data_IF_565045468799
#
_entry.id   IF_565045468799
#
_cell.length_a   1.000
_cell.length_b   1.000
_cell.length_c   1.000
_cell.angle_alpha   90.00
_cell.angle_beta   90.00
_cell.angle_gamma   90.00
#
_symmetry.space_group_name_H-M   'P 1'
#
loop_
_entity.id
_entity.type
_entity.pdbx_description
1 polymer ?
#
# COMPACT_ATOMS: atom_id res chain seq x y z
N UNK A 1 19.48 -9.05 -27.46
CA UNK A 1 18.44 -10.49 -26.50
C UNK A 1 19.31 -9.87 -25.44
N UNK A 2 18.40 -9.54 -24.15
CA UNK A 2 18.70 -9.45 -22.97
C UNK A 2 18.40 -10.68 -21.79
N UNK A 3 19.61 -10.40 -20.89
CA UNK A 3 19.01 -11.44 -20.06
C UNK A 3 18.94 -10.93 -18.40
N UNK A 4 17.97 -11.70 -17.51
CA UNK A 4 17.77 -11.26 -16.51
C UNK A 4 18.59 -12.11 -14.99
N UNK A 5 19.09 -11.76 -14.60
CA UNK A 5 19.28 -12.67 -13.34
C UNK A 5 18.28 -12.79 -12.28
N UNK A 6 17.42 -13.73 -11.65
CA UNK A 6 16.82 -13.44 -10.81
C UNK A 6 16.96 -14.38 -9.64
N UNK A 7 16.41 -13.68 -8.38
CA UNK A 7 16.09 -14.44 -7.13
C UNK A 7 15.20 -15.03 -6.99
N UNK A 8 15.36 -16.16 -6.70
CA UNK A 8 14.00 -17.42 -6.16
C UNK A 8 13.58 -17.40 -4.93
N UNK A 9 12.80 -17.90 -4.62
CA UNK A 9 12.51 -18.32 -3.31
C UNK A 9 13.32 -20.00 -2.69
N UNK A 10 14.25 -19.94 -3.38
CA UNK A 10 14.76 -21.50 -3.15
C UNK A 10 16.06 -21.30 -2.38
N UNK A 11 15.97 -22.76 -1.64
CA UNK A 11 17.44 -22.67 -0.76
C UNK A 11 18.64 -23.30 -1.21
N UNK A 12 18.79 -22.34 -2.94
CA UNK A 12 20.12 -22.67 -3.57
C UNK A 12 21.12 -21.41 -3.79
N UNK A 13 22.02 -21.62 -3.73
CA UNK A 13 22.97 -20.41 -3.96
C UNK A 13 23.20 -20.09 -5.68
N UNK A 14 22.98 -18.51 -5.99
CA UNK A 14 23.48 -18.26 -6.92
C UNK A 14 22.28 -17.95 -7.03
N UNK A 15 22.03 -16.75 -8.73
CA UNK A 15 21.11 -16.29 -9.13
C UNK A 15 20.86 -17.14 -10.43
N UNK A 16 19.28 -17.17 -10.87
CA UNK A 16 19.15 -17.60 -12.05
C UNK A 16 18.74 -16.77 -13.27
N UNK A 17 19.55 -17.26 -14.14
CA UNK A 17 19.64 -16.47 -15.72
C UNK A 17 18.08 -16.99 -16.62
N UNK A 18 17.78 -15.89 -16.85
CA UNK A 18 16.05 -15.56 -17.63
C UNK A 18 16.68 -14.96 -18.74
N UNK A 19 15.83 -15.63 -20.26
CA UNK A 19 15.92 -14.88 -21.45
C UNK A 19 14.81 -13.94 -21.12
N UNK A 20 15.09 -12.36 -21.28
CA UNK A 20 13.56 -11.63 -21.25
C UNK A 20 13.25 -11.50 -22.95
N UNK A 21 12.07 -11.56 -23.15
CA UNK A 21 11.32 -11.67 -23.90
C UNK A 21 11.32 -9.94 -24.85
N UNK A 22 11.64 -9.87 -26.06
CA UNK A 22 11.53 -8.61 -26.60
C UNK A 22 9.83 -7.59 -26.25
N UNK A 23 9.27 -8.25 -26.39
CA UNK A 23 8.01 -7.30 -26.09
C UNK A 23 7.98 -6.58 -24.54
N UNK A 24 8.63 -7.43 -23.51
CA UNK A 24 9.23 -6.75 -21.86
C UNK A 24 10.56 -6.12 -21.68
N UNK A 25 11.11 -5.92 -22.83
CA UNK A 25 12.30 -5.61 -22.65
C UNK A 25 12.79 -4.08 -22.27
N UNK A 26 11.82 -2.90 -22.55
CA UNK A 26 11.82 -1.78 -22.80
C UNK A 26 11.08 -1.75 -20.98
N UNK A 27 10.23 -2.26 -20.61
CA UNK A 27 9.16 -2.53 -19.11
C UNK A 27 10.11 -2.94 -17.71
N UNK A 28 10.85 -4.22 -18.29
CA UNK A 28 11.63 -4.59 -16.97
C UNK A 28 12.56 -3.64 -16.09
N UNK A 29 12.10 -3.77 -15.12
CA UNK A 29 13.62 -3.22 -14.12
C UNK A 29 13.82 -4.31 -13.14
N UNK A 30 14.92 -4.00 -12.45
CA UNK A 30 15.49 -4.51 -11.18
C UNK A 30 14.52 -4.11 -9.98
N UNK A 31 14.55 -5.01 -9.42
CA UNK A 31 13.24 -4.73 -8.16
C UNK A 31 12.06 -5.50 -8.42
N UNK A 32 11.89 -5.73 -10.46
CA UNK A 32 10.59 -6.11 -10.39
C UNK A 32 10.28 -7.68 -9.81
N UNK A 33 8.81 -8.02 -9.69
CA UNK A 33 8.28 -9.75 -9.98
C UNK A 33 8.45 -9.98 -11.84
N UNK A 34 9.07 -11.14 -11.17
CA UNK A 34 8.38 -12.07 -12.76
C UNK A 34 8.28 -13.57 -12.30
N UNK A 35 7.65 -14.08 -13.33
CA UNK A 35 6.85 -15.55 -13.16
C UNK A 35 7.72 -16.25 -13.85
N UNK A 36 8.63 -17.18 -13.59
CA UNK A 36 9.60 -17.60 -14.34
C UNK A 36 9.11 -19.11 -13.89
N UNK A 37 9.77 -20.29 -15.49
CA UNK A 37 9.31 -21.91 -15.18
C UNK A 37 10.96 -21.95 -14.29
N UNK A 38 10.65 -23.09 -13.76
CA UNK A 38 12.15 -23.66 -13.03
C UNK A 38 11.63 -25.18 -13.05
N UNK A 39 12.97 -25.96 -13.54
CA UNK A 39 12.99 -27.37 -13.77
C UNK A 39 11.97 -27.74 -15.01
N UNK A 40 11.19 -28.69 -14.50
CA UNK A 40 10.37 -29.67 -15.65
C UNK A 40 8.91 -29.17 -15.96
N UNK A 41 8.21 -28.86 -14.74
CA UNK A 41 6.90 -28.44 -14.75
C UNK A 41 6.50 -27.47 -13.51
N UNK A 42 7.44 -26.76 -12.61
CA UNK A 42 7.33 -25.87 -11.37
C UNK A 42 7.04 -24.07 -12.09
N UNK A 43 6.75 -23.54 -11.97
CA UNK A 43 6.73 -21.80 -11.66
C UNK A 43 7.09 -20.95 -10.32
N UNK A 44 8.41 -20.30 -10.34
CA UNK A 44 8.37 -18.90 -9.05
C UNK A 44 7.83 -17.74 -9.08
N UNK A 45 7.35 -17.05 -8.63
CA UNK A 45 7.23 -15.68 -8.61
C UNK A 45 9.37 -15.75 -8.10
N UNK A 46 9.59 -14.85 -8.88
CA UNK A 46 11.11 -14.13 -8.68
C UNK A 46 11.26 -12.54 -8.64
N UNK A 47 12.68 -12.38 -8.17
CA UNK A 47 12.62 -10.95 -8.22
C UNK A 47 13.46 -10.29 -9.06
N UNK A 48 13.80 -9.41 -10.08
CA UNK A 48 14.76 -9.48 -10.82
C UNK A 48 16.00 -8.76 -10.13
N UNK A 49 17.08 -9.19 -10.19
CA UNK A 49 18.01 -8.99 -9.16
C UNK A 49 19.08 -7.82 -10.50
N UNK A 50 19.23 -8.76 -11.91
CA UNK A 50 20.01 -7.86 -12.65
C UNK A 50 20.06 -7.54 -13.91
N UNK A 51 19.68 -6.76 -14.77
CA UNK A 51 19.86 -6.85 -16.26
C UNK A 51 21.11 -7.03 -16.90
N UNK A 52 21.30 -7.29 -18.08
CA UNK A 52 22.63 -7.59 -18.96
C UNK A 52 22.65 -8.34 -20.31
N UNK A 53 23.49 -8.22 -20.91
CA UNK A 53 23.49 -8.97 -22.47
C UNK A 53 24.41 -10.56 -22.75
N UNK A 54 24.48 -10.36 -21.60
CA UNK A 54 25.64 -11.92 -21.69
C UNK A 54 25.27 -13.42 -21.66
N UNK A 55 25.11 -14.16 -22.38
CA UNK A 55 24.53 -15.22 -22.38
C UNK A 55 24.90 -16.12 -21.61
N UNK A 56 24.33 -17.03 -20.86
CA UNK A 56 25.06 -17.42 -19.90
C UNK A 56 25.61 -18.89 -20.72
N UNK A 57 26.74 -19.70 -20.47
CA UNK A 57 27.55 -21.03 -21.46
C UNK A 57 26.90 -21.68 -20.27
N UNK A 58 27.25 -22.67 -21.24
CA UNK A 58 27.00 -24.40 -20.55
C UNK A 58 25.40 -24.56 -20.23
N UNK A 59 24.41 -23.88 -20.44
CA UNK A 59 22.75 -24.83 -20.40
C UNK A 59 21.56 -23.64 -20.95
N UNK A 60 20.58 -24.32 -21.55
CA UNK A 60 19.94 -23.09 -22.40
C UNK A 60 19.06 -22.46 -21.49
N UNK A 61 18.86 -21.34 -21.72
CA UNK A 61 18.08 -20.36 -20.92
C UNK A 61 17.14 -20.46 -21.36
N UNK A 62 15.80 -20.73 -20.46
CA UNK A 62 14.61 -20.32 -20.23
C UNK A 62 13.74 -18.63 -20.61
N UNK A 63 13.02 -18.24 -21.32
CA UNK A 63 12.58 -16.95 -20.99
C UNK A 63 11.50 -17.00 -20.08
N UNK A 64 11.75 -16.00 -19.29
CA UNK A 64 10.95 -15.67 -18.10
C UNK A 64 9.19 -15.13 -19.07
N UNK A 65 8.50 -16.05 -17.99
CA UNK A 65 6.86 -16.11 -18.77
C UNK A 65 5.68 -15.18 -18.42
N UNK A 66 6.29 -13.89 -17.26
CA UNK A 66 5.27 -13.06 -17.19
C UNK A 66 6.01 -12.33 -16.37
N UNK A 67 5.70 -10.80 -16.66
CA UNK A 67 6.02 -9.51 -15.82
C UNK A 67 5.11 -9.17 -15.00
N UNK A 68 5.18 -9.55 -13.98
CA UNK A 68 4.03 -8.85 -12.81
C UNK A 68 3.53 -7.76 -12.11
N UNK A 69 4.73 -6.62 -12.16
CA UNK A 69 4.41 -5.50 -11.79
C UNK A 69 4.63 -4.37 -12.98
N UNK A 70 3.87 -3.16 -12.35
CA UNK A 70 4.08 -2.22 -13.62
C UNK A 70 5.25 -1.41 -12.88
N UNK A 71 5.90 -1.35 -11.95
CA UNK A 71 6.69 -0.56 -11.15
C UNK A 71 7.99 -1.69 -10.06
N UNK A 72 8.94 -1.14 -9.89
CA UNK A 72 9.39 -2.11 -9.10
C UNK A 72 8.99 -2.32 -7.47
N UNK A 73 8.80 -3.62 -6.71
CA UNK A 73 8.10 -3.97 -5.52
C UNK A 73 9.48 -4.00 -4.65
N UNK A 74 10.64 -3.69 -4.85
CA UNK A 74 11.82 -3.49 -4.19
C UNK A 74 13.01 -2.30 -4.89
N UNK A 75 13.15 -1.98 -3.94
CA UNK A 75 14.17 -0.37 -4.21
C UNK A 75 15.59 -1.46 -4.53
N UNK A 76 16.68 -0.14 -4.87
CA UNK A 76 17.72 -0.47 -4.93
C UNK A 76 18.70 -0.98 -3.38
N UNK A 77 18.38 -0.28 -2.37
CA UNK A 77 18.95 -0.31 -0.68
C UNK A 77 18.23 -1.29 -0.62
N UNK A 78 17.02 -2.13 -0.53
CA UNK A 78 16.42 -3.24 -0.36
C UNK A 78 17.12 -4.57 -0.94
N UNK A 79 17.26 -4.38 -1.99
CA UNK A 79 18.66 -5.52 -2.74
C UNK A 79 19.59 -5.69 -2.41
N UNK A 80 20.18 -4.32 -2.12
CA UNK A 80 21.86 -4.56 -1.73
C UNK A 80 21.75 -4.94 0.10
N UNK A 81 20.97 -4.70 0.99
CA UNK A 81 20.56 -5.02 2.01
C UNK A 81 20.31 -6.63 1.95
N UNK A 82 19.22 -7.37 0.77
CA UNK A 82 19.27 -8.52 0.93
C UNK A 82 20.78 -9.31 0.90
N UNK A 83 21.58 -8.81 -0.24
CA UNK A 83 22.96 -9.40 -0.86
C UNK A 83 23.87 -9.43 0.16
N UNK A 84 23.92 -8.29 1.47
CA UNK A 84 24.62 -7.96 2.68
C UNK A 84 24.10 -9.36 3.27
N UNK A 85 23.35 -9.51 3.82
CA UNK A 85 21.95 -10.43 4.89
C UNK A 85 22.98 -11.86 3.98
N UNK A 86 22.77 -12.42 2.98
CA UNK A 86 23.00 -13.49 2.45
C UNK A 86 24.50 -13.62 2.80
N UNK A 87 24.84 -12.69 2.50
CA UNK A 87 26.92 -12.79 2.82
C UNK A 87 27.20 -12.96 3.72
N UNK A 88 26.74 -12.27 4.63
CA UNK A 88 27.00 -11.70 6.16
C UNK A 88 26.39 -13.25 7.25
N UNK A 89 25.06 -14.12 6.50
CA UNK A 89 24.53 -14.99 7.72
C UNK A 89 24.89 -16.21 6.40
N UNK A 90 26.31 -16.30 5.80
CA UNK A 90 26.48 -17.17 4.59
C UNK A 90 24.90 -18.33 4.24
N UNK A 91 23.83 -17.34 3.82
CA UNK A 91 22.82 -17.65 3.62
C UNK A 91 22.20 -17.40 2.15
N UNK A 92 21.55 -18.46 1.10
CA UNK A 92 21.11 -18.16 0.02
C UNK A 92 20.45 -17.11 -0.19
N UNK A 93 20.46 -16.26 -1.19
CA UNK A 93 19.86 -14.97 -0.85
C UNK A 93 18.27 -15.49 -1.26
N UNK A 94 18.12 -16.83 -2.16
CA UNK A 94 16.57 -16.91 -2.19
C UNK A 94 15.68 -16.98 -0.83
N UNK A 95 16.51 -17.48 0.26
CA UNK A 95 16.06 -17.77 1.69
C UNK A 95 15.97 -16.34 2.20
N UNK A 96 17.07 -15.57 1.96
CA UNK A 96 16.29 -13.90 2.56
C UNK A 96 15.72 -13.47 1.94
N UNK A 97 14.97 -13.74 0.26
CA UNK A 97 13.91 -13.19 0.23
C UNK A 97 12.72 -13.70 0.61
N UNK A 98 12.34 -15.27 0.97
CA UNK A 98 11.67 -15.75 1.56
C UNK A 98 11.14 -15.08 3.01
N UNK A 99 12.06 -15.07 3.56
CA UNK A 99 12.17 -13.99 4.91
C UNK A 99 11.50 -12.44 4.83
N UNK A 100 12.18 -11.75 3.58
CA UNK A 100 12.34 -10.49 3.97
C UNK A 100 10.37 -9.84 3.41
N UNK A 101 10.29 -10.68 1.81
CA UNK A 101 9.08 -10.24 1.30
C UNK A 101 7.93 -10.72 1.45
N UNK A 102 6.73 -10.02 1.86
CA UNK A 102 5.51 -10.46 2.30
C UNK A 102 5.00 -11.56 1.53
N UNK A 103 4.45 -12.36 1.99
CA UNK A 103 3.95 -13.77 0.92
C UNK A 103 2.54 -13.48 -0.03
N UNK A 104 1.95 -12.33 0.33
CA UNK A 104 1.03 -12.18 -0.99
C UNK A 104 1.81 -11.54 -1.79
N UNK A 105 3.24 -10.44 -2.05
CA UNK A 105 3.75 -10.59 -3.06
C UNK A 105 4.88 -12.09 -3.33
N UNK A 106 4.40 -12.93 -3.09
CA UNK A 106 5.79 -14.43 -3.08
C UNK A 106 4.67 -15.04 -4.09
N UNK A 107 2.98 -15.02 -4.09
CA UNK A 107 2.17 -15.46 -4.52
C UNK A 107 1.84 -15.56 -6.37
N UNK A 108 1.83 -16.48 -7.16
CA UNK A 108 1.39 -16.61 -8.32
C UNK A 108 0.06 -15.72 -9.07
N UNK A 109 -0.65 -15.68 -8.20
CA UNK A 109 -2.12 -14.79 -8.31
C UNK A 109 -1.63 -13.07 -8.09
N UNK A 110 -0.44 -13.08 -7.55
CA UNK A 110 -0.59 -11.87 -6.84
C UNK A 110 -0.84 -11.00 -5.94
N UNK A 111 -0.89 -10.41 -5.53
CA UNK A 111 -2.23 -9.37 -4.52
C UNK A 111 -2.92 -8.57 -5.21
N UNK A 112 -4.07 -8.92 -4.54
CA UNK A 112 -5.40 -8.10 -5.07
C UNK A 112 -5.94 -7.25 -3.94
N UNK A 113 -5.82 -5.84 -4.52
CA UNK A 113 -6.34 -4.98 -3.69
C UNK A 113 -7.63 -5.24 -2.94
N UNK A 114 -8.03 -4.62 -2.28
CA UNK A 114 -9.58 -4.33 -1.92
C UNK A 114 -10.05 -3.16 -1.93
N UNK A 115 -11.36 -3.79 -3.41
CA UNK A 115 -11.87 -2.93 -3.71
C UNK A 115 -13.49 -2.72 -2.81
N UNK A 116 -13.77 -1.21 -3.31
CA UNK A 116 -15.45 -1.01 -3.01
C UNK A 116 -15.79 -0.70 -3.97
N UNK A 117 -17.29 -1.07 -4.58
CA UNK A 117 -18.31 -0.43 -5.26
C UNK A 117 -18.76 0.80 -4.87
N UNK A 118 -18.93 1.75 -5.82
CA UNK A 118 -18.99 2.97 -5.33
C UNK A 118 -20.18 3.50 -6.48
N UNK A 119 -21.18 4.47 -6.33
CA UNK A 119 -21.89 4.67 -7.08
C UNK A 119 -22.20 6.12 -7.69
N UNK A 120 -22.07 6.41 -8.58
CA UNK A 120 -22.54 8.31 -9.36
C UNK A 120 -23.54 7.96 -9.89
N UNK A 121 -23.76 9.32 -10.64
CA UNK A 121 -25.13 9.75 -10.82
C UNK A 121 -24.91 9.61 -12.57
N UNK A 122 -24.89 8.85 -13.63
CA UNK A 122 -25.04 8.98 -15.02
C UNK A 122 -24.84 10.16 -15.84
N UNK A 123 -23.75 10.55 -16.52
CA UNK A 123 -23.26 11.72 -17.17
C UNK A 123 -24.79 11.82 -17.78
N UNK A 124 -25.89 11.73 -18.29
CA UNK A 124 -27.06 12.27 -18.94
C UNK A 124 -27.75 12.57 -18.01
N UNK A 125 -27.79 12.48 -16.82
CA UNK A 125 -28.78 12.93 -15.50
C UNK A 125 -28.16 13.87 -14.74
N UNK A 126 -26.99 14.52 -14.91
CA UNK A 126 -26.09 15.30 -14.07
C UNK A 126 -26.84 16.91 -14.31
N UNK A 127 -28.05 17.19 -14.65
CA UNK A 127 -28.62 18.40 -14.89
C UNK A 127 -30.33 18.64 -13.87
N UNK A 128 -30.81 19.43 -14.47
CA UNK A 128 -32.22 19.57 -13.13
C UNK A 128 -32.97 19.44 -13.91
N UNK A 129 -33.38 18.92 -15.25
CA UNK A 129 -33.94 18.86 -16.65
C UNK A 129 -34.28 17.45 -16.63
N UNK A 130 -33.37 16.88 -16.43
CA UNK A 130 -32.76 15.11 -16.44
C UNK A 130 -32.85 14.60 -15.22
N UNK A 131 -32.80 15.02 -14.32
CA UNK A 131 -33.51 14.92 -12.90
C UNK A 131 -34.60 14.60 -12.66
N UNK A 132 -35.99 15.81 -13.14
CA UNK A 132 -37.20 15.33 -13.40
C UNK A 132 -37.55 14.10 -14.41
N UNK A 133 -37.35 14.63 -15.35
CA UNK A 133 -37.54 13.05 -16.63
C UNK A 133 -37.04 11.81 -15.84
N UNK A 134 -35.80 11.45 -14.49
CA UNK A 134 -35.93 9.82 -14.02
C UNK A 134 -36.43 10.07 -13.33
N UNK A 135 -36.82 11.00 -12.09
CA UNK A 135 -38.15 10.90 -11.21
C UNK A 135 -39.82 10.20 -11.92
N UNK A 136 -39.66 10.93 -12.97
CA UNK A 136 -41.28 10.98 -13.72
C UNK A 136 -41.08 9.61 -14.20
N UNK A 137 -39.63 8.64 -15.05
CA UNK A 137 -39.75 7.52 -14.95
C UNK A 137 -40.03 6.38 -14.19
N UNK A 138 -39.27 6.56 -13.03
CA UNK A 138 -39.71 6.46 -11.77
C UNK A 138 -40.83 5.81 -11.29
N UNK A 139 -42.13 6.86 -11.59
CA UNK A 139 -42.88 7.10 -10.88
C UNK A 139 -43.87 5.77 -10.48
N UNK A 140 -43.80 4.60 -11.65
CA UNK A 140 -44.42 3.05 -11.97
C UNK A 140 -43.64 2.50 -11.35
N UNK A 141 -42.71 2.15 -10.76
CA UNK A 141 -41.93 1.80 -9.74
C UNK A 141 -40.94 2.33 -8.49
N UNK A 142 -41.99 2.45 -7.53
CA UNK A 142 -41.83 2.88 -6.10
C UNK A 142 -40.39 3.01 -5.53
N UNK A 143 -40.04 1.59 -5.40
CA UNK A 143 -38.95 1.29 -4.79
C UNK A 143 -37.58 1.92 -5.88
N UNK A 144 -37.12 1.89 -6.89
CA UNK A 144 -36.08 2.28 -7.43
C UNK A 144 -36.55 4.23 -7.36
N UNK A 145 -37.71 4.48 -7.42
CA UNK A 145 -37.97 5.98 -7.14
C UNK A 145 -36.99 6.25 -5.66
N UNK A 146 -37.36 5.27 -4.60
CA UNK A 146 -36.86 5.74 -3.41
C UNK A 146 -35.34 5.88 -3.29
N UNK A 147 -34.86 4.46 -3.63
CA UNK A 147 -33.59 4.44 -4.10
C UNK A 147 -32.69 5.57 -4.51
N UNK A 148 -33.11 5.80 -5.94
CA UNK A 148 -32.60 7.22 -6.73
C UNK A 148 -32.97 8.29 -5.92
N UNK A 149 -34.26 9.09 -4.83
CA UNK A 149 -33.96 10.11 -4.72
C UNK A 149 -33.33 9.78 -2.95
N UNK A 150 -32.81 8.42 -2.41
CA UNK A 150 -32.02 8.63 -1.49
C UNK A 150 -30.78 8.94 -1.46
N UNK A 151 -29.89 8.08 -2.99
CA UNK A 151 -28.91 8.12 -3.45
C UNK A 151 -28.77 10.30 -3.82
N UNK A 152 -29.70 10.59 -4.59
CA UNK A 152 -29.34 12.51 -4.79
C UNK A 152 -29.38 13.11 -3.09
N UNK A 153 -29.90 12.80 -2.43
CA UNK A 153 -29.70 13.00 -1.01
C UNK A 153 -28.56 12.57 -0.50
N UNK A 154 -28.20 11.53 -0.34
CA UNK A 154 -26.83 11.11 0.44
C UNK A 154 -25.77 11.94 -0.56
N UNK A 155 -25.87 12.09 -1.72
CA UNK A 155 -24.61 12.54 -2.76
C UNK A 155 -24.69 14.37 -2.75
N UNK A 156 -25.62 14.78 -2.18
CA UNK A 156 -25.77 16.26 -2.83
C UNK A 156 -26.18 16.89 -3.83
N UNK A 157 -26.68 15.64 -4.41
CA UNK A 157 -27.25 16.42 -5.94
C UNK A 157 -28.58 17.28 -6.02
N UNK A 158 -29.38 16.71 -4.78
CA UNK A 158 -30.38 17.89 -4.50
C UNK A 158 -30.30 19.02 -4.33
N UNK A 159 -28.89 19.32 -3.80
CA UNK A 159 -28.23 20.72 -3.43
C UNK A 159 -27.78 21.27 -4.23
N UNK A 160 -27.04 20.86 -4.93
CA UNK A 160 -26.39 21.00 -5.75
C UNK A 160 -26.86 22.15 -7.21
N UNK A 161 -25.93 23.26 -7.28
CA UNK A 161 -26.13 24.22 -8.27
C UNK A 161 -25.42 23.65 -9.47
N UNK A 162 -25.65 24.27 -10.75
CA UNK A 162 -24.60 23.04 -11.85
C UNK A 162 -22.99 23.82 -11.71
N UNK A 163 -22.67 24.53 -10.97
CA UNK A 163 -21.53 24.67 -11.10
C UNK A 163 -20.67 23.91 -9.71
N UNK A 164 -21.35 23.68 -8.76
CA UNK A 164 -20.89 23.28 -7.62
C UNK A 164 -20.36 21.40 -7.86
N UNK A 165 -20.02 21.01 -8.77
CA UNK A 165 -19.57 19.26 -8.73
C UNK A 165 -18.60 19.27 -8.04
N UNK A 166 -18.03 20.01 -6.97
CA UNK A 166 -16.75 19.99 -6.44
C UNK A 166 -17.69 19.42 -4.56
N UNK A 167 -19.02 19.39 -4.20
CA UNK A 167 -19.87 19.57 -3.29
C UNK A 167 -20.40 17.74 -3.10
N UNK A 168 -20.12 17.27 -4.95
CA UNK A 168 -21.02 16.10 -4.49
C UNK A 168 -20.24 14.93 -4.10
N UNK A 169 -20.50 14.23 -2.67
CA UNK A 169 -20.06 13.45 -2.01
C UNK A 169 -20.46 11.97 -2.86
N UNK A 170 -18.82 11.42 -2.76
CA UNK A 170 -18.82 9.75 -3.27
C UNK A 170 -19.45 8.75 -2.17
N UNK A 171 -20.64 8.45 -2.59
CA UNK A 171 -21.28 7.39 -2.09
C UNK A 171 -21.07 5.80 -2.08
N UNK A 172 -20.70 5.21 -1.27
CA UNK A 172 -21.01 3.84 -1.51
C UNK A 172 -21.99 3.24 -1.55
N UNK A 173 -22.07 1.78 -2.72
CA UNK A 173 -22.92 1.22 -2.84
C UNK A 173 -23.53 0.54 -1.27
N UNK A 174 -23.01 -0.16 -0.60
CA UNK A 174 -23.21 -0.24 0.64
C UNK A 174 -23.93 0.53 1.66
N UNK A 175 -23.02 1.89 1.58
CA UNK A 175 -23.68 3.05 2.46
C UNK A 175 -25.17 3.59 1.76
N UNK A 176 -25.27 3.82 0.74
CA UNK A 176 -26.65 3.43 0.27
C UNK A 176 -27.94 2.29 -0.10
N UNK A 177 -27.17 1.44 0.23
CA UNK A 177 -28.52 0.61 0.60
C UNK A 177 -28.43 0.43 2.35
N UNK A 178 -27.90 0.72 3.05
CA UNK A 178 -28.01 0.86 4.54
C UNK A 178 -28.79 1.77 4.55
N UNK A 179 -28.53 3.04 4.10
CA UNK A 179 -29.60 4.23 4.39
C UNK A 179 -30.77 4.00 3.99
N UNK A 180 -30.84 3.84 2.79
CA UNK A 180 -32.58 3.33 2.21
C UNK A 180 -32.99 1.96 2.37
N UNK A 181 -32.13 1.57 2.79
CA UNK A 181 -33.04 -0.12 2.97
C UNK A 181 -33.27 -0.84 1.61
N UNK A 182 -32.86 -0.44 0.20
CA UNK A 182 -32.88 -0.73 -0.49
C UNK A 182 -31.83 -2.05 -0.87
N UNK A 183 -32.36 -2.80 -2.01
CA UNK A 183 -31.58 -4.30 -2.49
C UNK A 183 -30.12 -4.29 -3.77
N UNK A 184 -29.85 -4.95 -3.47
CA UNK A 184 -29.00 -4.77 -4.67
C UNK A 184 -29.76 -5.43 -6.15
N UNK A 185 -30.96 -5.77 -6.05
CA UNK A 185 -31.44 -6.03 -7.20
C UNK A 185 -32.18 -4.72 -8.01
N UNK A 186 -33.00 -3.54 -6.66
CA UNK A 186 -33.23 -2.45 -7.46
C UNK A 186 -31.94 -1.45 -7.81
N UNK A 187 -31.08 -1.57 -7.40
CA UNK A 187 -30.07 -0.70 -7.89
C UNK A 187 -29.41 -0.98 -8.94
N UNK A 188 -29.02 -2.25 -9.26
CA UNK A 188 -28.85 -2.99 -10.84
C UNK A 188 -30.00 -2.74 -11.84
N UNK A 189 -31.11 -2.50 -11.18
CA UNK A 189 -32.09 -2.10 -12.34
C UNK A 189 -31.83 -0.49 -12.27
N UNK A 190 -31.41 0.32 -11.69
CA UNK A 190 -31.22 1.89 -12.05
C UNK A 190 -30.34 1.84 -12.85
N UNK A 191 -28.97 1.13 -12.89
CA UNK A 191 -27.78 0.61 -13.12
C UNK A 191 -28.26 0.61 -14.69
N UNK A 192 -29.06 -0.67 -14.78
CA UNK A 192 -29.38 -1.17 -16.53
C UNK A 192 -30.06 -0.59 -17.17
N UNK A 193 -30.64 0.91 -16.32
CA UNK A 193 -31.57 2.30 -16.56
C UNK A 193 -30.82 3.08 -17.55
N UNK A 194 -29.25 2.86 -17.23
CA UNK A 194 -28.51 4.19 -17.33
C UNK A 194 -29.42 5.41 -16.48
N UNK A 195 -29.28 4.98 -15.17
CA UNK A 195 -29.50 6.45 -14.52
C UNK A 195 -28.01 6.67 -13.75
N UNK A 196 -27.56 5.55 -12.75
CA UNK A 196 -26.74 5.22 -12.22
C UNK A 196 -25.11 4.42 -12.57
N UNK A 197 -24.71 4.32 -12.43
CA UNK A 197 -23.36 4.01 -12.79
C UNK A 197 -22.50 3.61 -11.50
N UNK A 198 -21.85 2.55 -11.52
CA UNK A 198 -21.19 1.66 -10.86
C UNK A 198 -19.91 2.18 -11.02
N UNK A 199 -18.45 1.96 -10.23
CA UNK A 199 -17.02 2.11 -9.85
C UNK A 199 -16.48 1.48 -8.91
N UNK A 200 -15.64 0.43 -9.42
CA UNK A 200 -14.78 0.12 -7.97
C UNK A 200 -13.67 1.12 -7.74
N UNK A 201 -13.12 1.33 -6.58
CA UNK A 201 -12.01 2.26 -6.16
C UNK A 201 -11.45 1.63 -5.21
N UNK A 202 -9.82 1.05 -5.39
CA UNK A 202 -9.26 0.65 -4.48
C UNK A 202 -9.38 1.34 -3.04
N UNK A 203 -9.88 0.18 -1.97
CA UNK A 203 -9.83 0.47 -0.53
C UNK A 203 -8.37 0.54 0.53
N UNK A 204 -8.47 0.95 0.91
CA UNK A 204 -6.85 0.45 2.11
C UNK A 204 -7.62 -0.23 3.39
N UNK A 205 -7.39 -1.72 3.14
CA UNK A 205 -7.86 -2.94 4.99
C UNK A 205 -6.85 -2.29 5.69
N UNK A 206 -6.09 -1.31 5.92
CA UNK A 206 -5.31 -0.57 7.23
C UNK A 206 -6.06 0.39 7.99
N UNK A 207 -6.38 0.44 9.10
CA UNK A 207 -7.40 1.38 10.00
C UNK A 207 -6.72 2.77 9.79
N UNK A 208 -7.74 3.28 9.16
CA UNK A 208 -7.18 4.93 9.19
C UNK A 208 -7.17 5.57 10.44
N UNK A 209 -5.77 6.00 10.93
CA UNK A 209 -5.76 6.65 12.11
C UNK A 209 -6.31 7.69 12.38
N UNK A 210 -6.25 8.34 11.36
CA UNK A 210 -6.74 10.13 11.27
C UNK A 210 -5.78 11.39 11.04
N UNK A 211 -6.43 12.22 11.03
CA UNK A 211 -5.48 13.16 10.86
C UNK A 211 -4.29 13.40 11.50
N UNK A 212 -3.20 13.91 11.00
CA UNK A 212 -1.97 13.77 12.44
C UNK A 212 -1.78 15.18 13.12
N UNK A 213 -1.58 14.55 14.47
CA UNK A 213 -2.20 15.94 15.63
C UNK A 213 -0.94 16.31 15.99
N UNK A 214 0.35 17.04 15.41
CA UNK A 214 1.74 17.43 16.00
C UNK A 214 2.05 18.41 16.79
N UNK A 215 0.48 18.87 17.24
CA UNK A 215 0.31 20.20 18.57
C UNK A 215 0.50 19.20 19.48
N UNK A 216 0.14 17.87 19.23
CA UNK A 216 0.04 16.96 20.73
C UNK A 216 1.46 16.23 21.40
N UNK A 217 2.78 16.63 20.56
CA UNK A 217 3.90 16.67 20.84
C UNK A 217 3.92 17.05 22.07
N UNK A 218 4.47 16.95 23.01
CA UNK A 218 4.73 17.32 24.70
C UNK A 218 6.34 18.00 24.18
N UNK A 219 6.48 19.28 25.15
CA UNK A 219 7.17 19.75 25.86
C UNK A 219 8.39 18.93 26.25
N UNK A 220 9.48 19.19 25.49
CA UNK A 220 10.71 17.58 26.50
C UNK A 220 10.95 18.91 27.66
N UNK A 221 11.42 18.21 28.91
CA UNK A 221 12.18 18.86 29.65
C UNK A 221 13.23 18.97 29.44
N UNK A 222 14.19 20.00 30.38
CA UNK A 222 15.48 20.29 30.22
C UNK A 222 16.67 19.25 30.15
N UNK A 223 16.48 18.02 30.67
CA UNK A 223 17.32 16.92 30.21
C UNK A 223 16.94 15.93 29.23
N UNK A 224 15.80 16.01 28.73
CA UNK A 224 15.48 15.65 27.99
C UNK A 224 15.86 16.56 26.40
N UNK A 225 15.53 18.24 26.51
CA UNK A 225 16.28 18.45 25.67
C UNK A 225 17.95 18.74 25.39
N UNK A 226 18.56 18.36 26.66
CA UNK A 226 19.89 18.20 26.46
C UNK A 226 20.78 17.08 26.23
N UNK A 227 19.84 15.58 26.29
CA UNK A 227 20.23 14.59 25.60
C UNK A 227 19.38 14.21 23.79
N UNK A 228 18.65 15.35 23.62
CA UNK A 228 18.01 15.47 22.20
C UNK A 228 19.04 16.59 21.79
N UNK A 229 19.71 17.24 21.69
CA UNK A 229 20.70 17.96 21.43
C UNK A 229 21.79 17.04 21.23
N UNK A 230 22.27 16.30 22.23
CA UNK A 230 23.48 15.29 22.13
C UNK A 230 23.43 14.53 21.50
N UNK A 231 22.23 13.80 20.74
CA UNK A 231 21.80 13.22 19.73
C UNK A 231 22.08 13.86 18.74
N UNK A 232 21.14 14.75 17.94
CA UNK A 232 21.17 15.48 16.85
C UNK A 232 22.98 15.95 17.01
N UNK A 233 24.07 16.33 17.83
CA UNK A 233 25.60 16.60 17.42
C UNK A 233 26.09 15.50 17.33
N UNK A 234 25.60 14.00 17.75
CA UNK A 234 26.46 12.73 17.48
C UNK A 234 25.72 12.33 15.83
N UNK A 235 24.70 12.61 15.31
CA UNK A 235 24.54 12.22 14.03
C UNK A 235 25.62 12.96 12.92
N UNK A 236 26.03 14.41 13.47
CA UNK A 236 27.39 14.73 12.47
C UNK A 236 27.91 14.23 12.55
N UNK A 237 28.36 13.57 13.18
CA UNK A 237 30.06 12.60 13.60
C UNK A 237 29.88 11.28 13.54
N UNK A 238 29.11 10.43 13.65
CA UNK A 238 28.95 9.15 14.01
C UNK A 238 27.37 8.74 13.38
N UNK A 239 27.33 7.45 12.51
CA UNK A 239 25.85 6.30 12.39
C UNK A 239 25.22 6.25 13.25
N UNK A 240 25.66 5.98 14.19
CA UNK A 240 24.76 5.04 15.24
C UNK A 240 25.01 5.98 16.54
N UNK A 241 24.03 6.34 17.06
CA UNK A 241 23.90 7.24 19.03
C UNK A 241 23.54 5.80 20.18
N UNK A 242 23.31 6.12 20.90
CA UNK A 242 23.09 4.79 22.29
C UNK A 242 22.54 5.96 23.32
N UNK A 243 21.06 5.98 23.27
CA UNK A 243 20.31 6.51 24.27
C UNK A 243 20.05 5.97 25.40
N UNK A 244 21.01 5.98 26.32
CA UNK A 244 21.12 4.92 26.98
C UNK A 244 20.04 5.68 28.86
N UNK A 245 19.34 4.91 28.92
CA UNK A 245 18.10 5.81 30.23
C UNK A 245 17.31 4.65 30.80
N UNK A 246 17.18 4.17 32.13
CA UNK A 246 16.04 3.76 32.81
C UNK A 246 14.16 3.44 32.47
N UNK A 247 13.74 2.55 32.53
CA UNK A 247 12.15 2.74 32.32
C UNK A 247 11.57 3.82 32.59
N UNK A 248 10.74 4.26 31.80
CA UNK A 248 10.22 5.99 32.55
C UNK A 248 10.76 7.05 32.63
N UNK A 249 12.02 6.92 32.11
CA UNK A 249 12.67 8.02 31.77
C UNK A 249 12.77 9.25 30.67
N UNK A 250 11.16 8.72 29.99
CA UNK A 250 10.90 9.37 28.94
C UNK A 250 11.95 9.47 27.22
N UNK A 251 12.01 8.33 27.27
CA UNK A 251 12.85 8.17 25.89
C UNK A 251 12.19 8.27 24.84
N UNK A 252 10.73 7.74 24.91
CA UNK A 252 9.44 7.95 23.49
C UNK A 252 9.39 9.59 23.37
N UNK A 253 9.71 10.68 24.11
CA UNK A 253 9.31 11.98 23.99
C UNK A 253 10.58 12.38 23.26
N UNK A 254 11.82 12.11 23.24
CA UNK A 254 12.96 12.20 22.83
C UNK A 254 12.75 11.54 20.81
N UNK A 255 12.40 10.87 21.56
CA UNK A 255 12.36 10.05 20.29
C UNK A 255 10.96 10.21 19.21
N UNK A 256 9.64 10.94 19.61
CA UNK A 256 8.50 11.11 19.09
C UNK A 256 9.31 12.76 18.28
N UNK A 257 10.22 13.63 18.99
CA UNK A 257 10.40 14.94 18.69
C UNK A 257 11.67 14.10 17.43
N UNK A 258 12.48 13.15 17.51
CA UNK A 258 13.57 12.79 16.66
C UNK A 258 12.56 12.44 14.70
N UNK A 259 11.58 11.68 15.48
CA UNK A 259 10.44 11.20 14.18
C UNK A 259 9.68 12.75 13.28
N UNK A 260 9.54 13.55 14.59
CA UNK A 260 8.77 14.43 13.94
C UNK A 260 10.12 15.44 13.10
N UNK A 261 11.16 15.50 13.35
CA UNK A 261 12.37 16.22 12.79
C UNK A 261 12.46 15.48 11.51
N UNK A 262 12.42 14.07 11.48
CA UNK A 262 12.82 13.66 9.79
C UNK A 262 12.43 13.68 8.81
N UNK A 263 10.41 13.52 9.92
CA UNK A 263 9.49 13.45 8.79
C UNK A 263 9.41 14.95 8.15
N UNK A 264 9.28 16.46 8.92
CA UNK A 264 9.69 17.51 8.25
C UNK A 264 10.71 17.82 6.81
N UNK A 265 11.90 16.83 7.28
CA UNK A 265 12.35 16.89 6.06
C UNK A 265 12.28 15.63 4.97
N UNK A 266 11.40 15.27 5.25
CA UNK A 266 10.46 14.53 3.80
C UNK A 266 11.31 12.78 3.73
N UNK A 267 11.36 12.43 5.47
CA UNK A 267 12.37 11.47 5.35
C UNK A 267 11.59 10.46 6.10
N UNK A 268 12.05 9.24 5.70
CA UNK A 268 10.87 7.82 6.01
C UNK A 268 11.63 7.96 7.59
N UNK A 269 11.00 7.31 8.85
CA UNK A 269 11.50 6.87 10.04
C UNK A 269 11.26 4.96 10.44
N UNK A 270 11.96 4.27 9.99
CA UNK A 270 12.17 3.02 10.77
C UNK A 270 11.62 2.78 12.15
N UNK A 271 11.14 2.14 12.84
CA UNK A 271 10.94 1.95 14.75
C UNK A 271 10.81 1.10 14.39
N UNK A 272 11.84 0.08 15.63
CA UNK A 272 11.63 -1.50 15.42
C UNK A 272 11.28 -1.37 17.05
N UNK A 273 10.63 -2.32 17.32
CA UNK A 273 10.35 -2.66 18.92
C UNK A 273 10.54 -4.39 18.86
N UNK A 274 10.87 -4.66 20.48
CA UNK A 274 10.97 -5.90 20.42
C UNK A 274 10.07 -6.83 20.77
N UNK A 275 8.93 -6.57 21.19
CA UNK A 275 7.74 -6.99 21.96
C UNK A 275 6.63 -6.63 21.38
N UNK A 276 5.44 -7.85 21.06
CA UNK A 276 3.94 -7.21 20.40
C UNK A 276 3.71 -6.54 21.34
N UNK A 277 3.58 -7.13 22.85
CA UNK A 277 3.07 -6.11 24.00
C UNK A 277 3.02 -4.67 24.05
N UNK A 278 4.44 -4.69 24.20
CA UNK A 278 5.01 -3.01 24.55
C UNK A 278 4.24 -2.20 22.84
N UNK A 279 4.58 -2.91 21.72
CA UNK A 279 4.01 -2.04 20.79
C UNK A 279 2.30 -1.53 21.10
N UNK A 280 1.46 -1.81 21.37
CA UNK A 280 -0.19 -1.61 21.76
C UNK A 280 0.01 -0.30 22.30
N UNK A 281 0.32 0.01 23.39
CA UNK A 281 0.72 1.78 24.25
C UNK A 281 1.28 2.39 23.28
N UNK A 282 3.01 2.10 22.72
CA UNK A 282 3.86 2.83 21.93
C UNK A 282 3.33 3.04 20.48
N UNK A 283 2.16 2.50 20.05
CA UNK A 283 1.31 2.74 18.43
C UNK A 283 0.26 3.28 19.12
N UNK A 284 -0.50 3.48 20.24
CA UNK A 284 -1.94 4.39 20.46
C UNK A 284 -1.06 6.16 20.55
N UNK A 285 0.35 6.16 20.93
CA UNK A 285 0.73 7.38 21.43
C UNK A 285 1.03 7.87 20.28
N UNK A 286 1.92 7.13 19.19
CA UNK A 286 2.53 7.13 17.91
C UNK A 286 1.13 7.83 16.93
N UNK A 287 -0.38 6.83 16.99
CA UNK A 287 -1.15 7.31 15.75
C UNK A 287 -1.90 8.71 16.64
N UNK A 288 -1.61 8.86 18.28
CA UNK A 288 -2.20 10.17 18.65
C UNK A 288 -1.65 11.38 17.93
N UNK A 289 -0.28 11.21 17.94
CA UNK A 289 0.95 12.37 17.12
C UNK A 289 0.76 12.09 15.15
N UNK A 290 1.04 10.86 15.15
CA UNK A 290 1.29 10.75 13.52
C UNK A 290 0.01 10.35 12.42
N UNK A 291 -1.31 9.83 13.15
CA UNK A 291 -2.32 9.72 12.77
C UNK A 291 -1.89 8.82 11.29
N UNK A 292 -2.50 8.94 10.29
CA UNK A 292 -1.98 7.69 8.99
C UNK A 292 -0.90 7.84 8.27
N UNK A 293 0.30 8.94 8.72
CA UNK A 293 1.62 8.82 8.63
C UNK A 293 1.70 7.73 9.34
N UNK A 294 1.67 7.44 10.18
CA UNK A 294 2.29 5.33 11.22
C UNK A 294 1.86 4.20 10.09
N UNK A 295 2.35 3.71 9.77
CA UNK A 295 2.30 2.22 9.01
C UNK A 295 3.05 1.18 10.44
N UNK A 296 2.36 0.59 10.82
CA UNK A 296 2.45 -1.11 12.05
C UNK A 296 2.95 -1.71 10.84
N UNK A 297 3.61 -2.76 10.57
CA UNK A 297 4.27 -4.01 10.70
C UNK A 297 4.63 -5.06 11.77
N UNK A 298 3.56 -6.07 11.92
CA UNK A 298 3.83 -7.39 12.94
C UNK A 298 2.83 -8.44 12.24
N UNK A 299 3.62 -9.77 12.94
CA UNK A 299 3.03 -10.84 12.74
C UNK A 299 1.46 -10.90 12.97
N UNK A 300 0.59 -10.53 13.61
CA UNK A 300 -1.06 -10.36 13.65
C UNK A 300 -1.60 -9.73 12.66
N UNK A 301 -0.96 -8.81 11.72
CA UNK A 301 -1.37 -8.97 10.76
C UNK A 301 -2.04 -9.97 8.79
N UNK A 302 -2.87 -9.74 8.70
CA UNK A 302 -3.10 -10.70 7.43
C UNK A 302 -2.03 -10.31 5.94
N UNK A 303 -1.54 -11.61 5.19
CA UNK A 303 -0.56 -11.09 4.33
C UNK A 303 -1.37 -9.51 3.48
N UNK A 304 -2.38 -9.56 3.15
CA UNK A 304 -2.66 -8.62 2.31
C UNK A 304 -2.55 -7.47 3.37
N UNK A 305 -2.51 -7.10 4.28
CA UNK A 305 -2.25 -5.84 5.27
C UNK A 305 -0.98 -5.65 4.85
N UNK A 306 -0.12 -6.74 5.06
CA UNK A 306 1.71 -6.52 4.96
C UNK A 306 1.83 -6.03 3.57
N UNK A 307 1.63 -6.57 2.88
CA UNK A 307 1.96 -6.01 1.32
C UNK A 307 0.85 -4.92 1.01
N UNK A 308 0.13 -3.92 1.76
CA UNK A 308 -0.39 -3.23 1.69
C UNK A 308 1.01 -1.60 2.29
N UNK A 309 1.07 -2.36 3.55
CA UNK A 309 2.08 -1.37 4.36
C UNK A 309 3.53 -1.50 3.43
N UNK A 310 3.78 -2.50 2.77
CA UNK A 310 4.97 -2.73 1.91
C UNK A 310 4.58 -1.62 0.88
N UNK A 311 3.55 -2.19 -0.25
CA UNK A 311 3.50 -1.11 -1.33
C UNK A 311 4.10 0.50 -0.87
N UNK A 312 2.71 1.35 0.21
CA UNK A 312 2.90 2.32 1.05
C UNK A 312 4.25 2.77 1.10
N UNK A 313 5.34 1.77 1.54
CA UNK A 313 6.67 2.62 2.25
C UNK A 313 7.25 2.65 0.82
N UNK A 314 7.58 2.11 -0.59
CA UNK A 314 8.08 2.01 -1.66
C UNK A 314 7.41 3.63 -2.03
N UNK A 315 6.24 4.06 -2.24
CA UNK A 315 5.98 5.98 -2.27
C UNK A 315 6.15 6.97 -1.34
N UNK A 316 6.88 7.62 -1.22
CA UNK A 316 7.13 9.01 -0.44
C UNK A 316 5.97 9.55 -0.57
#
# INVERSE_FOLDING_TARGET
MKYADVILPLPLDGLFTYAVPAAVEGILQRGMRVLVPFGRSKSYVGIVSRLHDEKPEGYAVKPLSVVMDDAPVLLESQLRQWEWIADYYMSPIGEVMKAALPAGLKAEEGYKPRTETYIRLAAAYQNETMLHIALNLLARAPRQQEAFIAYLQLSGWDMAGPEDAAVIAEITREELMNQSGTTLSVLSQLVKRGMLETYEVEVSRLNRSGVPHPELIKKMSAPQQEAYNQILFSFLKRKVTLLHGVTGSGKTEIYIHLIQQEIAQKRQVLYLLPEIALTVQMMERLHRVFGDRLGIYHSKYSDAERVEIWQKQLSP
#
